data_IF_113921284192
#
_entry.id   IF_113921284192
#
_cell.length_a   1.000
_cell.length_b   1.000
_cell.length_c   1.000
_cell.angle_alpha   90.00
_cell.angle_beta   90.00
_cell.angle_gamma   90.00
#
_symmetry.space_group_name_H-M   'P 1'
#
loop_
_entity.id
_entity.type
_entity.pdbx_description
1 polymer ?
#
# COMPACT_ATOMS: atom_id res chain seq x y z
N UNK A 1 6.39 32.39 31.53
CA UNK A 1 7.29 32.49 30.07
C UNK A 1 7.15 30.64 29.81
N UNK A 2 6.54 30.56 28.20
CA UNK A 2 6.24 29.27 27.71
C UNK A 2 7.84 29.11 27.45
N UNK A 3 8.81 27.85 27.57
CA UNK A 3 9.66 27.69 26.97
C UNK A 3 9.80 27.55 25.60
N UNK A 4 11.01 28.09 24.39
CA UNK A 4 11.29 27.96 23.22
C UNK A 4 11.10 26.28 22.68
N UNK A 5 10.63 25.24 22.97
CA UNK A 5 10.53 23.60 23.46
C UNK A 5 9.19 23.57 23.02
N UNK A 6 8.01 24.34 23.44
CA UNK A 6 6.82 24.28 23.20
C UNK A 6 6.23 24.52 21.82
N UNK A 7 7.49 25.44 21.60
CA UNK A 7 6.94 26.27 20.11
C UNK A 7 7.34 25.69 19.24
N UNK A 8 8.15 25.08 19.31
CA UNK A 8 9.14 23.86 17.98
C UNK A 8 8.08 22.48 18.11
N UNK A 9 7.75 21.98 19.25
CA UNK A 9 6.69 21.20 18.52
C UNK A 9 5.22 20.91 18.07
N UNK A 10 4.67 22.53 18.07
CA UNK A 10 3.43 23.03 17.70
C UNK A 10 4.07 22.96 16.10
N UNK A 11 4.72 23.61 15.75
CA UNK A 11 5.33 23.68 14.43
C UNK A 11 5.81 22.43 14.02
N UNK A 12 6.07 21.45 14.49
CA UNK A 12 6.42 19.82 14.14
C UNK A 12 4.69 19.42 13.82
N UNK A 13 3.93 19.73 14.45
CA UNK A 13 2.73 18.83 14.70
C UNK A 13 1.81 19.82 13.72
N UNK A 14 1.93 21.01 13.74
CA UNK A 14 1.29 21.78 12.26
C UNK A 14 1.71 20.87 11.22
N UNK A 15 3.12 21.01 10.78
CA UNK A 15 3.81 20.62 9.70
C UNK A 15 3.30 18.92 9.04
N UNK A 16 3.14 18.54 10.42
CA UNK A 16 2.62 17.15 10.11
C UNK A 16 1.25 17.16 9.08
N UNK A 17 0.46 18.17 10.30
CA UNK A 17 -1.07 18.14 9.31
C UNK A 17 -1.34 18.57 8.07
N UNK A 18 -0.14 19.57 7.45
CA UNK A 18 -0.28 20.23 6.47
C UNK A 18 0.32 19.08 5.63
N UNK A 19 1.33 18.39 6.16
CA UNK A 19 2.08 17.13 4.94
C UNK A 19 0.65 16.08 4.69
N UNK A 20 -0.01 15.65 5.41
CA UNK A 20 -0.80 15.01 5.61
C UNK A 20 -2.35 15.55 4.48
N UNK A 21 -2.31 16.60 5.06
CA UNK A 21 -3.60 17.29 3.97
C UNK A 21 -2.50 17.65 2.06
N UNK A 22 -2.21 17.74 2.47
CA UNK A 22 -1.23 18.19 0.97
C UNK A 22 -1.13 16.65 0.18
N UNK A 23 -0.49 15.41 0.86
CA UNK A 23 -0.46 14.05 0.25
C UNK A 23 -1.91 13.62 0.17
N UNK A 24 -3.09 13.74 0.78
CA UNK A 24 -4.28 13.59 0.10
C UNK A 24 -4.72 13.76 -0.67
N UNK A 25 -4.59 15.37 -0.78
CA UNK A 25 -4.97 16.52 -1.96
C UNK A 25 -3.97 15.75 -3.53
N UNK A 26 -2.73 15.51 -3.30
CA UNK A 26 -2.10 15.19 -4.40
C UNK A 26 -1.93 14.25 -4.85
N UNK A 27 -2.57 13.24 -3.84
CA UNK A 27 -3.34 11.86 -4.28
C UNK A 27 -5.01 11.99 -4.86
N UNK A 28 -5.39 12.87 -4.28
CA UNK A 28 -7.09 12.83 -5.00
C UNK A 28 -6.82 13.61 -6.61
N UNK A 29 -5.99 14.24 -6.31
CA UNK A 29 -6.08 14.96 -7.47
C UNK A 29 -5.30 13.91 -8.70
N UNK A 30 -4.56 13.19 -8.38
CA UNK A 30 -3.51 11.72 -8.66
C UNK A 30 -4.48 11.00 -9.56
N UNK A 31 -5.71 10.63 -8.63
CA UNK A 31 -6.80 9.64 -8.47
C UNK A 31 -7.82 10.40 -9.75
N UNK A 32 -8.40 11.45 -9.81
CA UNK A 32 -9.01 12.36 -10.19
C UNK A 32 -8.28 12.45 -12.06
N UNK A 33 -7.14 12.81 -12.06
CA UNK A 33 -6.61 13.22 -13.05
C UNK A 33 -5.60 12.15 -14.04
N UNK A 34 -4.89 11.35 -12.70
CA UNK A 34 -4.15 10.12 -13.62
C UNK A 34 -4.64 9.06 -13.90
N UNK A 35 -5.43 8.26 -13.13
CA UNK A 35 -6.09 7.06 -12.73
C UNK A 35 -7.15 6.46 -13.48
N UNK A 36 -6.70 6.83 -14.60
CA UNK A 36 -7.66 6.30 -16.29
C UNK A 36 -8.20 5.10 -15.49
N UNK A 37 -9.47 4.70 -14.46
CA UNK A 37 -9.64 3.73 -14.43
C UNK A 37 -9.40 2.83 -13.13
N UNK A 38 -8.00 2.80 -13.27
CA UNK A 38 -7.05 2.51 -12.18
C UNK A 38 -7.77 1.95 -10.54
N UNK A 39 -8.73 2.83 -10.30
CA UNK A 39 -9.10 2.46 -8.72
C UNK A 39 -10.25 1.40 -9.44
N UNK A 40 -11.47 1.43 -9.89
CA UNK A 40 -11.89 -0.05 -10.30
C UNK A 40 -11.00 -1.31 -10.54
N UNK A 41 -9.73 -1.37 -11.06
CA UNK A 41 -8.95 -2.22 -11.28
C UNK A 41 -8.61 -2.68 -10.15
N UNK A 42 -8.18 -2.02 -9.16
CA UNK A 42 -7.49 -2.00 -7.96
C UNK A 42 -8.46 -2.38 -7.22
N UNK A 43 -9.94 -2.32 -6.77
CA UNK A 43 -11.08 -2.73 -6.49
C UNK A 43 -10.74 -4.04 -7.05
N UNK A 44 -11.30 -4.69 -8.54
CA UNK A 44 -11.39 -5.92 -9.19
C UNK A 44 -9.94 -6.71 -8.41
N UNK A 45 -9.05 -6.15 -8.39
CA UNK A 45 -7.65 -6.74 -7.45
C UNK A 45 -7.99 -7.39 -6.16
N UNK A 46 -8.65 -6.89 -5.46
CA UNK A 46 -8.72 -6.64 -3.57
C UNK A 46 -9.89 -7.44 -3.66
N UNK A 47 -10.64 -7.58 -5.27
CA UNK A 47 -12.27 -8.07 -4.62
C UNK A 47 -12.12 -9.90 -4.75
N UNK A 48 -10.83 -10.08 -5.70
CA UNK A 48 -10.28 -11.50 -5.88
C UNK A 48 -9.57 -12.03 -4.79
N UNK A 49 -8.97 -11.37 -3.87
CA UNK A 49 -8.30 -11.28 -2.82
C UNK A 49 -9.19 -11.89 -1.72
N UNK A 50 -8.56 -13.26 -0.73
CA UNK A 50 -8.81 -13.36 0.61
C UNK A 50 -8.13 -12.97 1.73
N UNK A 51 -6.96 -12.74 1.43
CA UNK A 51 -6.24 -12.50 2.37
C UNK A 51 -4.89 -11.31 1.41
N UNK A 52 -4.43 -10.27 2.44
CA UNK A 52 -3.50 -9.53 2.00
C UNK A 52 -2.27 -9.46 3.32
N UNK A 53 -0.94 -9.32 2.79
CA UNK A 53 0.12 -9.15 3.29
C UNK A 53 1.15 -8.10 2.94
N UNK A 54 1.14 -7.26 3.60
CA UNK A 54 2.87 -6.35 3.84
C UNK A 54 3.56 -7.81 3.81
N UNK A 55 4.96 -7.42 2.33
CA UNK A 55 5.90 -8.42 2.61
C UNK A 55 7.16 -7.48 2.95
N UNK A 56 8.68 -8.03 2.93
CA UNK A 56 9.70 -7.50 2.53
C UNK A 56 10.30 -7.34 1.00
N UNK A 57 11.23 -6.12 1.13
CA UNK A 57 11.85 -6.72 -0.19
C UNK A 57 12.51 -7.80 -0.98
N UNK A 58 12.81 -8.41 0.19
CA UNK A 58 13.83 -9.81 0.35
C UNK A 58 13.08 -10.55 -0.51
N UNK A 59 11.78 -10.64 -0.01
CA UNK A 59 10.57 -11.41 -0.13
C UNK A 59 9.98 -11.40 -1.35
N UNK A 60 9.91 -10.07 -1.52
CA UNK A 60 9.37 -9.63 -2.89
C UNK A 60 10.49 -10.31 -4.29
N UNK A 61 11.71 -10.13 -3.80
CA UNK A 61 13.05 -10.54 -4.79
C UNK A 61 12.70 -11.89 -5.09
N UNK A 62 12.32 -12.34 -3.99
CA UNK A 62 12.06 -14.12 -4.18
C UNK A 62 10.79 -14.62 -4.75
N UNK A 63 10.01 -13.76 -4.50
CA UNK A 63 8.67 -13.94 -5.33
C UNK A 63 8.99 -14.03 -6.82
N UNK A 64 9.33 -13.05 -7.21
CA UNK A 64 9.90 -12.44 -8.57
C UNK A 64 10.50 -13.23 -9.02
N UNK A 65 11.12 -13.99 -8.44
CA UNK A 65 12.58 -14.82 -8.90
C UNK A 65 12.02 -16.65 -8.82
N UNK A 66 10.81 -16.73 -8.49
CA UNK A 66 9.85 -17.69 -8.14
C UNK A 66 9.32 -18.07 -9.67
N UNK A 67 9.20 -16.54 -10.59
CA UNK A 67 7.91 -16.12 -11.56
C UNK A 67 6.34 -15.97 -11.36
N UNK A 68 6.30 -15.05 -9.73
CA UNK A 68 5.12 -14.50 -9.67
C UNK A 68 5.25 -13.45 -10.31
N UNK A 69 3.96 -13.26 -11.39
CA UNK A 69 3.49 -11.86 -11.86
C UNK A 69 3.21 -10.84 -10.88
N UNK A 70 3.35 -9.40 -11.42
CA UNK A 70 3.02 -8.42 -11.05
C UNK A 70 1.36 -8.11 -11.47
N UNK A 71 0.31 -7.50 -10.84
CA UNK A 71 -0.63 -7.06 -10.97
C UNK A 71 -0.54 -5.78 -11.67
N UNK A 72 -0.92 -5.29 -12.60
CA UNK A 72 -0.59 -3.85 -13.64
C UNK A 72 -1.16 -2.66 -12.86
N UNK A 73 -2.33 -3.13 -12.00
CA UNK A 73 -3.03 -2.34 -11.20
C UNK A 73 -2.39 -1.09 -10.32
N UNK A 74 -1.14 -1.67 -9.77
CA UNK A 74 -0.13 -1.18 -8.67
C UNK A 74 0.47 -0.67 -8.95
N UNK A 75 1.40 -1.17 -10.50
CA UNK A 75 2.19 0.17 -10.94
C UNK A 75 1.12 1.06 -11.39
N UNK A 76 0.23 1.37 -11.53
CA UNK A 76 -0.16 2.48 -12.14
C UNK A 76 -0.85 3.24 -11.01
N UNK A 77 -0.88 3.39 -9.99
CA UNK A 77 -1.06 3.46 -8.66
C UNK A 77 -0.02 4.66 -8.18
N UNK A 78 -0.39 5.69 -7.26
CA UNK A 78 0.54 6.62 -6.63
C UNK A 78 0.57 7.30 -4.92
N UNK A 79 1.74 6.49 -4.58
CA UNK A 79 2.95 5.63 -5.66
C UNK A 79 2.73 4.30 -5.65
N UNK A 80 3.36 3.94 -6.92
CA UNK A 80 3.51 2.54 -7.38
C UNK A 80 3.30 1.61 -6.55
N UNK A 81 2.95 0.48 -6.72
CA UNK A 81 2.48 -0.80 -5.51
C UNK A 81 2.66 -1.58 -6.29
N UNK A 82 3.77 -2.61 -6.11
CA UNK A 82 3.75 -4.47 -5.84
C UNK A 82 3.14 -5.15 -5.93
N UNK A 83 1.66 -5.72 -6.32
CA UNK A 83 0.65 -6.53 -6.27
C UNK A 83 0.80 -7.74 -6.55
N UNK A 84 1.10 -8.90 -5.98
CA UNK A 84 1.09 -10.21 -6.54
C UNK A 84 0.13 -11.08 -5.86
N UNK A 85 -0.07 -12.11 -6.69
CA UNK A 85 -0.79 -13.28 -6.09
C UNK A 85 -0.01 -14.35 -5.65
N UNK A 86 -0.07 -15.21 -4.93
CA UNK A 86 0.52 -16.38 -4.00
C UNK A 86 -0.23 -17.07 -3.69
N UNK A 87 0.10 -18.84 -3.14
CA UNK A 87 -1.07 -19.60 -3.10
C UNK A 87 -0.82 -19.83 -1.81
N UNK A 88 -2.16 -19.90 -1.03
CA UNK A 88 -1.89 -20.16 0.34
C UNK A 88 -0.83 -20.51 1.01
N UNK A 89 -0.43 -21.30 0.67
CA UNK A 89 0.95 -22.70 1.31
C UNK A 89 2.13 -21.35 1.30
N UNK A 90 2.14 -20.53 0.01
CA UNK A 90 3.48 -20.05 -0.01
C UNK A 90 3.62 -18.51 1.05
N UNK A 91 2.15 -18.02 0.89
CA UNK A 91 1.80 -16.91 2.14
C UNK A 91 2.02 -17.83 3.42
N UNK A 92 1.87 -18.68 3.54
CA UNK A 92 2.00 -19.46 4.98
C UNK A 92 3.43 -19.36 5.36
N UNK A 93 4.46 -19.50 4.44
CA UNK A 93 5.96 -19.53 4.42
C UNK A 93 6.61 -18.24 4.49
N UNK A 94 6.13 -16.66 4.47
CA UNK A 94 6.51 -15.83 4.39
C UNK A 94 6.72 -15.70 6.02
N UNK A 95 8.13 -15.17 6.11
CA UNK A 95 8.96 -14.82 7.12
C UNK A 95 8.17 -13.67 7.68
N UNK A 96 8.13 -12.68 6.76
CA UNK A 96 7.70 -10.80 7.45
C UNK A 96 6.24 -10.29 7.15
N UNK A 97 5.27 -11.49 7.24
CA UNK A 97 3.72 -10.95 6.72
C UNK A 97 3.38 -10.49 8.16
N UNK A 98 2.74 -9.52 7.62
CA UNK A 98 2.10 -8.50 8.37
C UNK A 98 0.51 -8.58 7.50
N UNK A 99 -0.47 -9.27 7.99
CA UNK A 99 -1.71 -9.52 7.53
C UNK A 99 -2.24 -7.62 7.83
N UNK A 100 -2.58 -7.17 6.30
CA UNK A 100 -3.42 -6.05 6.25
C UNK A 100 -5.15 -6.73 6.17
N UNK A 101 -5.78 -5.48 6.46
CA UNK A 101 -7.49 -5.87 6.22
C UNK A 101 -7.84 -5.43 4.67
N UNK A 102 -8.19 -6.10 4.47
CA UNK A 102 -8.52 -5.85 2.29
C UNK A 102 -9.82 -5.13 2.42
N UNK A 103 -9.99 -3.89 3.40
CA UNK A 103 -10.67 -2.48 3.09
C UNK A 103 -9.51 -1.67 2.71
N UNK A 104 -9.97 -0.51 1.76
CA UNK A 104 -8.97 0.73 1.26
C UNK A 104 -8.96 1.47 2.49
N UNK A 105 -8.33 1.19 3.30
CA UNK A 105 -7.40 2.00 4.32
C UNK A 105 -6.09 2.27 4.22
N UNK A 106 -5.61 3.36 5.26
CA UNK A 106 -4.48 3.49 5.07
C UNK A 106 -3.61 2.75 5.43
N UNK A 107 -3.68 1.63 5.64
CA UNK A 107 -2.54 0.57 5.63
C UNK A 107 -2.17 -0.07 4.69
N UNK A 108 -3.36 -0.50 3.94
CA UNK A 108 -3.35 -1.37 2.35
C UNK A 108 -2.58 0.41 1.57
N UNK A 109 -3.10 1.13 1.63
CA UNK A 109 -2.73 1.90 0.72
C UNK A 109 -1.87 2.65 0.67
N UNK A 110 -0.85 2.51 2.40
CA UNK A 110 0.68 2.60 2.41
C UNK A 110 1.51 1.22 1.99
N UNK A 111 0.90 0.55 2.27
CA UNK A 111 1.83 -0.66 1.88
C UNK A 111 2.28 -1.12 0.50
N UNK A 112 3.76 -0.68 0.10
CA UNK A 112 4.11 -0.86 -1.59
C UNK A 112 3.92 -2.13 -2.06
N UNK A 113 4.42 -2.80 -0.80
CA UNK A 113 4.89 -4.25 -1.73
C UNK A 113 3.63 -5.29 -0.67
N UNK A 114 2.84 -5.68 -1.58
CA UNK A 114 1.29 -6.74 -1.24
C UNK A 114 1.86 -8.07 -1.57
N UNK A 115 1.56 -9.07 -0.84
CA UNK A 115 1.40 -10.37 -1.16
C UNK A 115 -0.46 -11.01 -0.89
N UNK A 116 -0.48 -11.08 -1.89
CA UNK A 116 -2.38 -11.85 -2.09
C UNK A 116 -2.85 -12.92 -1.81
N UNK A 117 -3.52 -13.83 -1.45
CA UNK A 117 -4.14 -14.79 -1.34
C UNK A 117 -5.59 -14.72 -2.35
N UNK A 118 -5.81 -15.53 -3.36
CA UNK A 118 -7.14 -15.57 -3.97
C UNK A 118 -8.66 -16.48 -2.70
N UNK A 119 -9.29 -16.22 -3.37
CA UNK A 119 -10.76 -17.22 -2.73
C UNK A 119 -10.23 -18.39 -3.39
N UNK A 120 -10.21 -19.52 -2.78
CA UNK A 120 -10.37 -21.22 -3.26
C UNK A 120 -11.58 -20.95 -4.06
#
# INVERSE_FOLDING_TARGET
MTEPSDRCAQLHARLRKLKGRLATRTWEYRQRNCAKGVWPKLCRVLADAAQAYEISEAELTELLAEGHAVEAAGEALHPPKTIIFVSPARAAALQSRSEIPLHLTAPLLRAERLALVRFD
#
